data_IF_733334723616
#
_entry.id   IF_733334723616
#
_cell.length_a   1.000
_cell.length_b   1.000
_cell.length_c   1.000
_cell.angle_alpha   90.00
_cell.angle_beta   90.00
_cell.angle_gamma   90.00
#
_symmetry.space_group_name_H-M   'P 1'
#
loop_
_entity.id
_entity.type
_entity.pdbx_description
1 polymer ?
#
# COMPACT_ATOMS: atom_id res chain seq x y z
N UNK A 1 -37.38 -78.52 -0.52
CA UNK A 1 -37.39 -80.08 -1.04
C UNK A 1 -36.23 -80.08 -1.96
N UNK A 2 -34.87 -80.90 -1.55
CA UNK A 2 -34.78 -81.96 -2.45
C UNK A 2 -33.25 -81.31 -3.12
N UNK A 3 -32.39 -81.76 -2.85
CA UNK A 3 -31.21 -82.50 -3.28
C UNK A 3 -30.44 -82.25 -4.56
N UNK A 4 -29.21 -81.89 -4.22
CA UNK A 4 -28.12 -82.71 -4.61
C UNK A 4 -27.65 -83.41 -5.93
N UNK A 5 -26.75 -83.24 -7.01
CA UNK A 5 -25.01 -83.55 -6.84
C UNK A 5 -24.41 -83.50 -7.68
N UNK A 6 -23.01 -83.30 -7.38
CA UNK A 6 -22.17 -84.15 -8.05
C UNK A 6 -21.11 -83.49 -9.63
N UNK A 7 -20.20 -83.63 -9.99
CA UNK A 7 -19.53 -83.91 -10.49
C UNK A 7 -18.11 -82.80 -11.07
N UNK A 8 -17.45 -83.36 -10.18
CA UNK A 8 -15.71 -82.82 -10.19
C UNK A 8 -15.03 -83.49 -11.49
N UNK A 9 -14.49 -82.92 -12.44
CA UNK A 9 -12.98 -83.14 -13.16
C UNK A 9 -13.20 -82.19 -14.54
N UNK A 10 -12.19 -81.69 -14.48
CA UNK A 10 -10.75 -80.92 -15.75
C UNK A 10 -10.01 -79.93 -15.10
N UNK A 11 -9.31 -79.87 -14.58
CA UNK A 11 -8.15 -79.21 -14.23
C UNK A 11 -7.46 -79.30 -14.99
N UNK A 12 -6.04 -79.03 -15.85
CA UNK A 12 -5.22 -78.97 -16.57
C UNK A 12 -5.36 -78.92 -18.20
N UNK A 13 -5.17 -77.59 -18.11
CA UNK A 13 -5.00 -76.88 -19.55
C UNK A 13 -5.43 -75.65 -20.03
N UNK A 14 -4.63 -74.53 -19.09
CA UNK A 14 -5.02 -73.27 -18.84
C UNK A 14 -3.70 -72.64 -18.35
N UNK A 15 -2.66 -72.81 -18.43
CA UNK A 15 -1.79 -71.78 -17.72
C UNK A 15 -0.45 -71.24 -18.45
N UNK A 16 -0.59 -71.68 -19.79
CA UNK A 16 0.24 -70.56 -20.92
C UNK A 16 -0.02 -69.52 -21.60
N UNK A 17 -1.20 -69.13 -21.12
CA UNK A 17 -1.43 -68.13 -22.09
C UNK A 17 -1.66 -66.43 -21.78
N UNK A 18 -1.41 -66.61 -20.34
CA UNK A 18 -2.07 -65.41 -19.29
C UNK A 18 -0.84 -64.53 -18.35
N UNK A 19 0.68 -64.85 -19.50
CA UNK A 19 1.77 -64.28 -19.08
C UNK A 19 2.47 -62.83 -19.53
N UNK A 20 1.50 -63.40 -21.31
CA UNK A 20 2.65 -62.81 -22.22
C UNK A 20 1.85 -61.31 -22.43
N UNK A 21 0.43 -61.36 -21.82
CA UNK A 21 -0.31 -59.72 -21.84
C UNK A 21 0.06 -58.99 -20.73
N UNK A 22 0.31 -59.21 -19.52
CA UNK A 22 0.66 -58.83 -18.37
C UNK A 22 1.89 -57.71 -18.47
N UNK A 23 2.63 -57.90 -18.98
CA UNK A 23 3.94 -57.21 -19.23
C UNK A 23 4.34 -55.89 -20.46
N UNK A 24 3.03 -55.67 -21.36
CA UNK A 24 2.82 -54.97 -22.14
C UNK A 24 2.24 -53.68 -21.63
N UNK A 25 1.42 -54.01 -20.61
CA UNK A 25 0.47 -52.75 -20.21
C UNK A 25 0.87 -52.64 -18.75
N UNK A 26 2.22 -52.69 -18.52
CA UNK A 26 3.06 -52.12 -17.17
C UNK A 26 4.23 -51.00 -17.91
N UNK A 27 4.31 -51.50 -18.85
CA UNK A 27 5.48 -50.02 -19.46
C UNK A 27 4.63 -49.14 -20.02
N UNK A 28 3.55 -49.16 -20.18
CA UNK A 28 2.73 -48.28 -21.02
C UNK A 28 1.83 -47.54 -19.97
N UNK A 29 1.99 -47.40 -18.34
CA UNK A 29 1.54 -46.88 -17.39
C UNK A 29 2.37 -45.71 -16.73
N UNK A 30 3.76 -46.23 -16.97
CA UNK A 30 4.91 -45.40 -16.15
C UNK A 30 5.26 -44.78 -17.27
N UNK A 31 4.38 -44.32 -18.32
CA UNK A 31 5.52 -42.84 -18.95
C UNK A 31 4.00 -42.03 -19.54
N UNK A 32 3.22 -42.15 -18.18
CA UNK A 32 1.96 -40.84 -18.22
C UNK A 32 1.81 -40.24 -16.99
N UNK A 33 2.77 -40.69 -15.87
CA UNK A 33 2.59 -40.39 -14.96
C UNK A 33 4.07 -39.33 -14.40
N UNK A 34 4.53 -39.24 -14.98
CA UNK A 34 5.75 -37.91 -15.24
C UNK A 34 5.24 -36.35 -15.41
N UNK A 35 4.14 -35.82 -15.16
CA UNK A 35 3.46 -34.95 -15.01
C UNK A 35 4.16 -34.27 -14.21
N UNK A 36 5.15 -33.83 -14.14
CA UNK A 36 5.79 -32.84 -13.80
C UNK A 36 5.17 -32.29 -12.51
N UNK A 37 4.57 -32.64 -11.11
CA UNK A 37 4.34 -31.71 -9.97
C UNK A 37 5.13 -31.02 -9.73
N UNK A 38 4.58 -29.56 -10.95
CA UNK A 38 5.94 -28.23 -10.26
C UNK A 38 4.81 -28.06 -9.15
N UNK A 39 5.85 -28.42 -8.09
CA UNK A 39 5.82 -27.44 -6.82
C UNK A 39 5.64 -26.11 -6.93
N UNK A 40 4.39 -25.61 -6.81
CA UNK A 40 4.40 -24.16 -7.22
C UNK A 40 5.49 -23.56 -6.49
N UNK A 41 6.39 -22.85 -6.70
CA UNK A 41 7.93 -22.45 -5.55
C UNK A 41 7.28 -21.67 -4.88
N UNK A 42 6.92 -21.83 -4.18
CA UNK A 42 6.58 -20.81 -2.47
C UNK A 42 7.26 -19.10 -2.53
N UNK A 43 8.42 -18.75 -3.51
CA UNK A 43 9.25 -17.87 -3.65
C UNK A 43 9.84 -17.92 -4.99
N UNK A 44 10.19 -16.42 -5.38
CA UNK A 44 11.24 -16.06 -6.59
C UNK A 44 12.15 -15.85 -6.22
N UNK A 45 13.09 -16.64 -7.27
CA UNK A 45 14.54 -16.33 -6.40
C UNK A 45 15.29 -15.45 -6.84
N UNK A 46 15.72 -14.96 -5.83
CA UNK A 46 16.75 -13.48 -6.20
C UNK A 46 17.54 -13.46 -7.24
N UNK A 47 17.54 -12.54 -8.51
CA UNK A 47 18.25 -12.55 -9.78
C UNK A 47 17.28 -12.96 -10.85
N UNK A 48 16.14 -13.66 -9.97
CA UNK A 48 15.16 -13.60 -11.22
C UNK A 48 14.17 -12.53 -12.11
N UNK A 49 14.62 -12.43 -13.41
CA UNK A 49 13.94 -11.43 -14.19
C UNK A 49 12.37 -11.50 -14.98
N UNK A 50 11.66 -10.68 -14.44
CA UNK A 50 9.99 -10.75 -14.95
C UNK A 50 9.61 -10.12 -16.01
N UNK A 51 9.21 -10.71 -17.27
CA UNK A 51 8.94 -9.77 -18.61
C UNK A 51 7.63 -9.96 -18.96
N UNK A 52 7.16 -9.65 -19.83
CA UNK A 52 6.39 -9.73 -20.84
C UNK A 52 6.29 -11.35 -21.66
N UNK A 53 7.59 -11.92 -21.80
CA UNK A 53 7.17 -13.11 -21.92
C UNK A 53 7.11 -14.59 -21.15
N UNK A 54 7.27 -13.96 -19.67
CA UNK A 54 7.53 -15.27 -18.81
C UNK A 54 6.62 -14.81 -17.45
N UNK A 55 6.24 -13.57 -17.36
CA UNK A 55 5.08 -13.20 -16.18
C UNK A 55 3.99 -14.24 -15.73
N UNK A 56 3.49 -15.16 -16.70
CA UNK A 56 2.47 -16.14 -16.38
C UNK A 56 3.23 -16.95 -15.45
N UNK A 57 4.57 -17.33 -15.21
CA UNK A 57 4.62 -17.92 -14.11
C UNK A 57 4.64 -17.86 -13.31
N UNK A 58 5.00 -16.43 -12.71
CA UNK A 58 5.20 -15.46 -11.89
C UNK A 58 3.44 -14.83 -11.14
N UNK A 59 2.37 -15.39 -12.12
CA UNK A 59 1.24 -14.65 -12.12
C UNK A 59 0.66 -14.74 -10.50
N UNK A 60 0.90 -15.64 -9.82
CA UNK A 60 0.42 -15.80 -8.33
C UNK A 60 1.08 -15.36 -7.56
N UNK A 61 1.96 -14.69 -7.44
CA UNK A 61 2.91 -13.60 -6.84
C UNK A 61 2.49 -11.84 -7.18
N UNK A 62 1.49 -12.19 -8.26
CA UNK A 62 0.84 -10.60 -8.58
C UNK A 62 -0.51 -10.25 -8.08
N UNK A 63 -0.56 -9.07 -7.58
CA UNK A 63 -1.99 -8.47 -7.42
C UNK A 63 -2.72 -8.27 -8.62
N UNK A 64 -3.98 -8.18 -8.58
CA UNK A 64 -4.82 -7.91 -9.90
C UNK A 64 -4.36 -7.16 -10.80
N UNK A 65 -4.28 -5.84 -10.33
CA UNK A 65 -4.19 -4.95 -11.28
C UNK A 65 -2.55 -5.18 -11.99
N UNK A 66 -1.99 -5.57 -11.22
CA UNK A 66 -0.21 -5.73 -11.63
C UNK A 66 -0.76 -6.96 -13.08
N UNK A 67 -1.16 -8.28 -12.72
CA UNK A 67 -1.38 -9.54 -13.37
C UNK A 67 -2.41 -8.56 -14.28
N UNK A 68 -3.31 -7.85 -14.45
CA UNK A 68 -3.87 -7.19 -15.94
C UNK A 68 -3.11 -6.30 -16.76
N UNK A 69 -2.03 -5.11 -15.69
CA UNK A 69 -1.06 -4.88 -16.46
C UNK A 69 0.04 -5.59 -17.37
N UNK A 70 0.60 -6.42 -17.00
CA UNK A 70 0.90 -7.54 -18.00
C UNK A 70 0.03 -8.31 -18.95
N UNK A 71 -0.70 -8.66 -18.61
CA UNK A 71 -1.73 -8.92 -20.16
C UNK A 71 -2.12 -8.06 -20.91
N UNK A 72 -1.87 -6.91 -20.73
CA UNK A 72 -1.81 -5.56 -21.45
C UNK A 72 -3.82 -5.09 -21.57
N UNK A 73 -4.25 -5.52 -20.58
CA UNK A 73 -5.63 -4.98 -20.63
C UNK A 73 -5.19 -3.04 -20.17
N UNK A 74 -3.83 -2.43 -19.82
CA UNK A 74 -4.61 -1.22 -19.66
C UNK A 74 -4.25 -0.36 -20.89
N UNK A 75 -5.12 0.97 -21.18
CA UNK A 75 -5.04 1.77 -22.17
C UNK A 75 -3.36 1.84 -22.43
N UNK A 76 -2.50 2.05 -21.77
CA UNK A 76 -0.78 1.79 -21.78
C UNK A 76 -0.42 0.49 -22.14
N UNK A 77 0.20 0.11 -22.81
CA UNK A 77 1.01 -1.13 -22.68
C UNK A 77 2.24 -0.99 -22.00
N UNK A 78 3.00 -1.96 -21.08
CA UNK A 78 4.23 -2.21 -21.36
C UNK A 78 4.52 -2.64 -22.25
N UNK A 79 6.14 -1.71 -21.94
CA UNK A 79 6.72 -1.97 -23.69
C UNK A 79 7.49 -3.69 -23.71
N UNK A 80 8.03 -4.32 -24.73
CA UNK A 80 8.31 -4.92 -24.90
C UNK A 80 9.43 -5.71 -24.13
N UNK A 81 10.42 -4.30 -23.56
CA UNK A 81 11.55 -4.41 -22.90
C UNK A 81 11.19 -4.30 -21.17
N UNK A 82 10.20 -4.57 -20.94
CA UNK A 82 9.78 -4.58 -19.51
C UNK A 82 10.50 -5.34 -18.60
N UNK A 83 11.04 -5.22 -17.51
CA UNK A 83 11.99 -5.98 -17.07
C UNK A 83 11.34 -5.29 -15.06
N UNK A 84 11.32 -6.65 -14.39
CA UNK A 84 11.08 -6.52 -13.04
C UNK A 84 12.45 -6.94 -12.45
N UNK A 85 13.51 -7.07 -11.93
CA UNK A 85 14.05 -7.45 -11.30
C UNK A 85 13.71 -7.94 -9.95
N UNK A 86 14.28 -8.85 -9.38
CA UNK A 86 13.69 -9.72 -7.99
C UNK A 86 15.18 -9.63 -7.47
N UNK A 87 15.27 -9.46 -6.17
CA UNK A 87 16.29 -9.11 -5.65
C UNK A 87 16.08 -10.07 -4.10
N UNK A 88 16.83 -10.22 -3.32
CA UNK A 88 16.93 -10.65 -2.09
C UNK A 88 15.61 -9.84 -1.40
N UNK A 89 14.57 -10.68 -0.22
CA UNK A 89 14.15 -9.67 0.51
C UNK A 89 14.85 -9.81 1.86
N UNK A 90 14.34 -8.37 2.57
CA UNK A 90 15.39 -7.82 3.65
C UNK A 90 14.06 -6.96 4.29
N UNK A 91 14.26 -7.55 5.60
CA UNK A 91 13.46 -6.89 6.55
C UNK A 91 14.10 -5.74 7.36
N UNK A 92 13.71 -4.49 7.52
CA UNK A 92 14.44 -3.83 8.10
C UNK A 92 13.45 -3.48 9.20
N UNK A 93 14.11 -3.38 10.16
CA UNK A 93 13.21 -3.43 12.00
C UNK A 93 12.72 -2.19 11.90
N UNK A 94 11.87 -2.24 12.52
CA UNK A 94 11.07 -1.11 12.86
C UNK A 94 11.74 -0.01 14.19
N UNK A 95 11.86 1.20 14.18
CA UNK A 95 11.86 2.41 15.16
C UNK A 95 12.27 1.36 16.83
N UNK A 96 13.00 1.53 17.30
CA UNK A 96 13.46 0.88 18.90
C UNK A 96 11.92 1.37 20.21
N UNK A 97 11.80 2.86 19.65
CA UNK A 97 10.71 3.49 20.38
C UNK A 97 9.09 2.51 20.33
N UNK A 98 9.30 2.06 19.31
CA UNK A 98 7.96 1.56 18.73
C UNK A 98 7.90 -0.15 18.66
N UNK A 99 9.37 -0.08 18.84
CA UNK A 99 8.86 -1.48 19.52
C UNK A 99 8.77 -2.36 20.27
N UNK A 100 9.46 -1.29 21.51
CA UNK A 100 9.21 -0.92 22.88
C UNK A 100 7.51 -0.77 23.22
N UNK A 101 7.20 0.06 22.52
CA UNK A 101 5.98 0.45 22.87
C UNK A 101 4.78 -0.67 22.86
N UNK A 102 4.90 -1.75 21.55
CA UNK A 102 4.17 -2.88 20.77
C UNK A 102 4.49 -3.82 22.39
N UNK A 103 5.37 -4.24 22.39
CA UNK A 103 5.72 -5.11 23.55
C UNK A 103 5.03 -4.66 24.75
N UNK A 104 5.15 -3.51 25.18
CA UNK A 104 4.62 -3.02 26.42
C UNK A 104 2.70 -3.08 26.37
N UNK A 105 2.56 -2.54 25.19
CA UNK A 105 1.21 -1.89 24.79
C UNK A 105 0.17 -2.80 24.09
N UNK A 106 1.08 -3.55 23.46
CA UNK A 106 0.08 -4.24 21.86
C UNK A 106 -0.96 -5.40 22.42
N UNK A 107 -1.09 -5.67 23.90
CA UNK A 107 -2.23 -6.49 24.08
C UNK A 107 -2.79 -6.01 25.23
N UNK A 108 -3.26 -4.79 25.00
CA UNK A 108 -4.49 -4.21 26.12
C UNK A 108 -5.07 -3.59 25.15
N UNK A 109 -4.60 -3.06 23.73
CA UNK A 109 -5.65 -2.72 23.13
C UNK A 109 -6.71 -3.70 22.41
N UNK A 110 -8.30 -3.44 22.16
CA UNK A 110 -9.08 -3.94 21.88
C UNK A 110 -10.16 -3.30 20.70
N UNK A 111 -10.71 -4.40 19.94
CA UNK A 111 -11.45 -3.93 18.83
C UNK A 111 -13.10 -3.63 20.06
N UNK A 112 -13.82 -2.61 19.87
CA UNK A 112 -15.05 -2.48 20.32
C UNK A 112 -16.41 -2.55 19.51
N UNK A 113 -17.59 -3.07 18.93
CA UNK A 113 -18.54 -2.84 17.92
C UNK A 113 -19.47 -1.95 18.66
N UNK A 114 -19.98 -0.83 18.10
CA UNK A 114 -20.91 0.29 18.56
C UNK A 114 -21.96 -0.23 18.57
N UNK A 115 -23.16 0.44 19.04
CA UNK A 115 -24.62 0.57 18.58
C UNK A 115 -24.46 0.40 17.30
N UNK A 116 -23.99 1.87 16.14
CA UNK A 116 -24.65 2.00 15.25
C UNK A 116 -23.92 1.61 14.60
N UNK A 117 -23.28 0.12 14.62
CA UNK A 117 -22.49 -0.52 13.36
C UNK A 117 -20.97 -0.09 12.89
N UNK A 118 -20.34 0.90 13.35
CA UNK A 118 -19.38 1.16 13.69
C UNK A 118 -18.10 -0.24 14.46
N UNK A 119 -16.99 -0.21 14.17
CA UNK A 119 -15.81 -0.62 14.97
C UNK A 119 -14.99 0.83 15.68
N UNK A 120 -14.74 0.59 16.92
CA UNK A 120 -13.62 1.29 17.57
C UNK A 120 -12.74 0.72 18.36
N UNK A 121 -11.48 0.95 18.51
CA UNK A 121 -10.05 0.69 19.06
C UNK A 121 -10.22 1.50 20.59
N UNK A 122 -9.83 0.36 21.29
CA UNK A 122 -10.09 1.19 23.27
C UNK A 122 -8.44 0.96 23.15
N UNK A 123 -7.82 1.63 24.12
CA UNK A 123 -6.65 0.96 25.05
C UNK A 123 -5.84 1.15 24.34
N UNK A 124 -5.23 1.78 22.93
CA UNK A 124 -4.27 1.95 22.61
C UNK A 124 -3.59 3.05 22.88
N UNK A 125 -2.13 3.06 22.85
CA UNK A 125 -1.36 3.96 23.49
C UNK A 125 -0.08 4.33 22.46
N UNK A 126 0.51 3.13 22.10
CA UNK A 126 1.57 3.64 20.46
C UNK A 126 1.77 1.76 20.30
N UNK A 127 2.96 1.71 19.59
CA UNK A 127 3.22 0.35 18.87
C UNK A 127 2.29 -0.38 17.77
N UNK A 128 2.49 -1.72 18.22
CA UNK A 128 1.70 -2.28 16.93
C UNK A 128 0.42 -2.44 18.22
N UNK A 129 -0.91 -2.02 17.12
CA UNK A 129 -2.14 -2.08 17.96
C UNK A 129 -2.33 -3.93 18.18
N UNK A 130 -2.60 -4.27 17.38
CA UNK A 130 -2.62 -5.80 17.13
C UNK A 130 -1.47 -7.40 16.74
N UNK A 131 -0.20 -7.00 17.63
CA UNK A 131 0.41 -7.96 17.55
C UNK A 131 0.02 -9.33 17.39
N UNK A 132 0.37 -9.80 16.34
CA UNK A 132 -0.33 -11.26 15.81
C UNK A 132 -2.18 -10.95 15.57
N UNK A 133 -2.26 -10.59 15.17
CA UNK A 133 -4.30 -10.07 14.66
C UNK A 133 -4.96 -11.53 14.39
N UNK A 134 -6.16 -12.13 15.24
CA UNK A 134 -6.67 -13.14 15.06
C UNK A 134 -7.97 -12.56 15.22
N UNK A 135 -8.83 -13.85 14.64
CA UNK A 135 -10.44 -13.74 14.75
C UNK A 135 -10.82 -13.69 16.48
N UNK A 136 -11.92 -13.24 16.74
CA UNK A 136 -12.34 -12.30 15.99
C UNK A 136 -12.14 -11.18 15.29
N UNK A 137 -13.06 -10.61 14.27
CA UNK A 137 -12.39 -9.48 13.18
C UNK A 137 -10.79 -9.29 13.18
N UNK A 138 -10.17 -9.86 12.94
CA UNK A 138 -8.84 -10.06 11.90
C UNK A 138 -8.96 -9.32 11.09
N UNK A 139 -9.27 -9.04 10.25
CA UNK A 139 -9.57 -8.11 8.91
C UNK A 139 -9.24 -6.61 9.73
N UNK A 140 -9.89 -6.48 10.28
CA UNK A 140 -10.00 -5.34 10.68
C UNK A 140 -8.80 -4.71 12.15
N UNK A 141 -8.21 -5.90 12.81
CA UNK A 141 -7.14 -5.56 13.62
C UNK A 141 -5.73 -5.20 12.49
N UNK A 142 -5.78 -6.29 11.46
CA UNK A 142 -4.97 -5.69 10.40
C UNK A 142 -4.89 -4.37 9.84
N UNK A 143 -6.27 -4.21 9.51
CA UNK A 143 -6.55 -2.36 8.87
C UNK A 143 -6.28 -1.12 10.08
N UNK A 144 -6.32 -1.78 11.42
CA UNK A 144 -5.77 -0.56 12.40
C UNK A 144 -4.41 -0.88 12.86
N UNK A 145 -3.55 -2.11 12.62
CA UNK A 145 -2.21 -1.76 12.21
C UNK A 145 -1.62 -1.20 11.33
N UNK A 146 -2.06 -1.49 10.05
CA UNK A 146 -1.68 -0.15 8.92
C UNK A 146 -2.62 1.37 9.35
N UNK A 147 -3.29 1.83 10.02
CA UNK A 147 -3.72 2.81 10.70
C UNK A 147 -2.61 3.46 11.64
N UNK A 148 -1.86 2.61 12.37
CA UNK A 148 -1.05 3.22 13.30
C UNK A 148 -0.15 2.82 13.00
N UNK A 149 0.54 2.13 12.35
CA UNK A 149 1.78 1.82 11.63
C UNK A 149 2.70 3.03 11.85
N UNK A 150 3.79 2.41 11.92
CA UNK A 150 4.82 4.10 12.57
C UNK A 150 5.09 4.71 11.66
N UNK A 151 4.73 6.36 12.08
CA UNK A 151 5.45 7.28 11.60
C UNK A 151 6.09 8.25 12.54
N UNK A 152 6.88 9.09 12.07
CA UNK A 152 7.59 9.55 13.07
C UNK A 152 7.12 10.85 13.13
N UNK A 153 7.42 11.58 14.81
CA UNK A 153 7.14 12.58 15.11
C UNK A 153 6.67 14.17 13.94
N UNK A 154 7.80 14.11 13.35
CA UNK A 154 7.83 15.04 12.25
C UNK A 154 9.01 14.98 11.07
N UNK A 155 7.73 14.84 9.81
CA UNK A 155 8.17 14.58 8.73
C UNK A 155 7.85 15.77 7.44
N UNK A 156 8.86 16.38 7.00
CA UNK A 156 8.98 17.74 6.15
C UNK A 156 9.73 17.43 5.12
N UNK A 157 9.09 17.69 4.10
CA UNK A 157 10.05 18.43 2.91
C UNK A 157 10.44 19.97 2.35
N UNK A 158 11.52 19.79 2.27
CA UNK A 158 11.98 21.45 2.31
C UNK A 158 11.39 22.01 1.14
N UNK A 159 10.92 23.38 1.20
CA UNK A 159 10.73 24.24 0.35
C UNK A 159 11.37 24.44 -1.17
N UNK A 160 12.61 24.44 -1.08
CA UNK A 160 13.69 24.36 -2.07
C UNK A 160 13.39 23.39 -2.68
N UNK A 161 13.02 21.95 -1.99
CA UNK A 161 13.04 20.78 -2.48
C UNK A 161 11.72 19.90 -2.61
N UNK A 162 10.84 20.39 -3.00
CA UNK A 162 9.61 19.93 -2.90
C UNK A 162 9.07 18.23 -3.54
N UNK A 163 8.16 17.52 -3.09
CA UNK A 163 7.36 16.74 -3.58
C UNK A 163 6.92 17.07 -5.24
N UNK A 164 7.59 16.57 -6.16
CA UNK A 164 6.62 16.46 -7.22
C UNK A 164 5.43 15.53 -7.35
N UNK A 165 4.08 15.83 -8.16
CA UNK A 165 3.34 15.21 -8.35
C UNK A 165 2.51 15.71 -10.11
N UNK A 166 2.80 14.12 -10.62
CA UNK A 166 2.52 14.52 -12.17
C UNK A 166 1.20 13.76 -12.25
N UNK A 167 0.60 14.32 -12.92
CA UNK A 167 -0.56 13.60 -13.98
C UNK A 167 -0.41 13.34 -15.25
N UNK A 168 -0.62 12.13 -15.68
CA UNK A 168 -0.31 11.98 -17.14
C UNK A 168 -1.58 11.73 -18.02
N UNK A 169 -1.92 12.64 -19.06
CA UNK A 169 -3.57 12.05 -19.50
C UNK A 169 -3.35 11.12 -20.40
N UNK A 170 -4.29 10.58 -21.06
CA UNK A 170 -4.41 9.87 -22.32
C UNK A 170 -3.86 9.89 -23.73
N UNK A 171 -3.45 11.25 -23.76
CA UNK A 171 -2.34 11.61 -24.87
C UNK A 171 -1.07 11.72 -24.30
N UNK A 172 -0.52 11.51 -23.24
CA UNK A 172 0.61 10.75 -22.68
C UNK A 172 1.26 12.90 -22.71
N UNK A 173 0.19 13.24 -22.32
CA UNK A 173 0.77 14.88 -22.05
C UNK A 173 1.20 14.81 -19.88
N UNK A 174 2.31 15.16 -19.67
CA UNK A 174 2.46 15.21 -18.21
C UNK A 174 2.04 16.31 -18.00
N UNK A 175 1.82 16.94 -16.89
CA UNK A 175 1.49 18.00 -16.03
C UNK A 175 1.82 18.14 -14.54
N UNK A 176 3.03 18.59 -14.05
CA UNK A 176 3.57 18.49 -12.66
C UNK A 176 3.08 19.42 -11.78
N UNK A 177 2.96 19.32 -10.50
CA UNK A 177 3.02 20.43 -9.34
C UNK A 177 4.43 19.84 -8.66
N UNK A 178 4.73 21.06 -7.98
CA UNK A 178 5.58 20.99 -6.66
C UNK A 178 4.97 21.23 -5.50
N UNK A 179 4.91 20.41 -4.50
CA UNK A 179 4.41 20.47 -2.80
C UNK A 179 5.17 20.01 -1.70
N UNK A 180 5.27 21.35 -1.26
CA UNK A 180 5.60 21.16 0.13
C UNK A 180 4.56 20.43 1.21
N UNK A 181 5.55 19.75 2.24
CA UNK A 181 4.57 18.71 2.89
C UNK A 181 4.82 18.63 4.35
N UNK A 182 4.34 19.23 5.38
CA UNK A 182 4.68 18.79 6.69
C UNK A 182 3.56 17.97 7.38
N UNK A 183 4.17 16.65 7.80
CA UNK A 183 3.20 16.17 8.54
C UNK A 183 3.72 15.70 9.69
N UNK A 184 2.75 15.83 11.00
CA UNK A 184 3.13 15.87 12.49
C UNK A 184 2.57 14.75 12.35
N UNK A 185 3.07 13.79 13.70
CA UNK A 185 2.04 12.97 14.65
C UNK A 185 2.03 13.67 15.88
N UNK A 186 0.79 14.19 16.44
CA UNK A 186 0.60 14.74 17.58
C UNK A 186 0.13 13.35 19.00
N UNK A 187 -0.42 12.76 18.54
CA UNK A 187 -0.72 11.61 19.75
C UNK A 187 -0.09 10.35 19.23
N UNK A 188 0.10 9.47 20.04
CA UNK A 188 0.79 8.14 20.43
C UNK A 188 2.22 8.48 19.91
N UNK A 189 3.31 9.07 20.10
CA UNK A 189 4.53 9.55 19.42
C UNK A 189 5.03 8.37 20.04
N UNK A 190 6.23 7.30 19.71
CA UNK A 190 7.37 6.34 20.22
C UNK A 190 8.95 6.98 19.66
N UNK A 191 9.04 8.33 19.47
CA UNK A 191 9.86 8.92 19.21
C UNK A 191 10.54 9.13 20.45
N UNK A 192 12.34 8.79 20.21
CA UNK A 192 12.98 9.38 21.88
C UNK A 192 12.84 11.07 22.13
N UNK A 193 12.66 11.45 23.00
CA UNK A 193 12.53 12.50 23.64
C UNK A 193 11.48 13.63 22.95
N UNK A 194 10.81 12.71 22.50
CA UNK A 194 9.20 13.63 21.99
C UNK A 194 8.01 12.91 23.29
N UNK A 195 7.21 14.24 23.26
CA UNK A 195 6.32 13.65 24.32
C UNK A 195 5.16 12.80 23.74
N UNK A 196 4.34 11.11 24.06
CA UNK A 196 3.70 10.97 23.62
C UNK A 196 2.49 11.34 23.37
N UNK A 197 1.80 12.36 23.68
CA UNK A 197 0.57 13.11 23.35
C UNK A 197 1.05 14.74 23.32
N UNK A 198 1.23 15.19 22.27
CA UNK A 198 1.37 16.98 22.14
C UNK A 198 0.04 17.36 22.07
N UNK A 199 -0.98 16.53 22.00
CA UNK A 199 -2.15 17.10 21.56
C UNK A 199 -3.42 15.92 22.38
N UNK A 200 -4.49 16.35 22.82
CA UNK A 200 -5.29 15.55 23.71
C UNK A 200 -6.40 15.32 22.47
N UNK A 201 -6.31 15.62 21.88
CA UNK A 201 -7.67 15.51 20.29
C UNK A 201 -6.93 15.28 19.72
N UNK A 202 -5.89 15.88 18.48
CA UNK A 202 -5.37 15.46 17.27
C UNK A 202 -4.45 14.48 17.21
N UNK A 203 -4.91 13.44 16.52
CA UNK A 203 -3.63 12.49 16.72
C UNK A 203 -2.27 12.61 15.23
N UNK A 204 -2.89 13.58 14.47
CA UNK A 204 -2.15 13.26 13.46
C UNK A 204 -2.99 14.32 12.27
N UNK A 205 -1.39 15.56 11.50
CA UNK A 205 -2.21 16.48 11.06
C UNK A 205 -1.15 16.59 9.32
N UNK A 206 -1.61 16.53 8.70
CA UNK A 206 -1.07 16.44 7.01
C UNK A 206 -1.61 18.46 6.79
N UNK A 207 -0.25 18.77 6.10
CA UNK A 207 0.06 20.57 6.12
C UNK A 207 0.16 20.29 4.98
N UNK A 208 0.22 20.41 3.36
CA UNK A 208 0.84 20.86 2.33
C UNK A 208 0.34 22.03 1.49
N UNK A 209 1.12 22.24 0.85
CA UNK A 209 1.48 23.34 -0.12
C UNK A 209 2.11 23.01 -1.38
N UNK A 210 1.16 23.90 -2.54
CA UNK A 210 1.64 23.92 -4.33
C UNK A 210 2.53 24.99 -3.71
N UNK A 211 3.73 24.87 -4.21
CA UNK A 211 4.69 25.89 -5.02
C UNK A 211 4.93 26.18 -6.33
N UNK A 212 4.37 25.22 -7.17
CA UNK A 212 4.42 25.26 -8.81
C UNK A 212 3.76 24.64 -9.33
N UNK A 213 2.90 24.73 -9.93
CA UNK A 213 3.31 26.27 -11.07
C UNK A 213 2.91 27.27 -10.35
N UNK A 214 3.43 28.72 -10.87
CA UNK A 214 2.99 30.02 -10.34
C UNK A 214 1.43 30.29 -10.07
N UNK A 215 0.85 29.62 -10.89
CA UNK A 215 -0.70 30.01 -10.63
C UNK A 215 -1.24 29.21 -9.87
N UNK A 216 -0.88 28.72 -9.24
CA UNK A 216 -1.60 27.38 -8.32
C UNK A 216 -0.51 27.56 -7.06
N UNK A 217 0.30 28.26 -7.01
CA UNK A 217 1.56 28.67 -5.37
C UNK A 217 0.72 29.24 -4.42
N UNK A 218 1.00 28.79 -3.32
CA UNK A 218 0.30 29.51 -2.24
C UNK A 218 -1.12 28.38 -1.71
N UNK A 219 -1.59 27.48 -2.92
CA UNK A 219 -2.61 26.85 -2.44
C UNK A 219 -2.36 25.90 -1.52
N UNK A 220 -2.71 25.45 -0.35
CA UNK A 220 -2.49 24.83 0.78
C UNK A 220 -4.21 23.88 1.37
N UNK A 221 -3.69 23.04 1.75
CA UNK A 221 -4.78 22.30 2.68
C UNK A 221 -3.91 21.79 3.86
N UNK A 222 -5.43 21.72 4.71
CA UNK A 222 -4.20 21.03 6.32
C UNK A 222 -5.25 20.40 6.79
N UNK A 223 -5.13 18.50 6.59
CA UNK A 223 -5.70 17.51 6.96
C UNK A 223 -5.71 17.65 8.37
N UNK A 224 -6.80 17.05 9.43
CA UNK A 224 -6.34 17.13 11.14
C UNK A 224 -7.37 15.96 11.24
N UNK A 225 -6.65 14.91 11.52
CA UNK A 225 -7.21 13.17 12.40
C UNK A 225 -7.23 13.50 13.93
N UNK A 226 -7.89 13.04 14.02
CA UNK A 226 -8.70 12.98 15.60
C UNK A 226 -8.26 11.39 16.35
N UNK A 227 -7.88 11.54 17.66
CA UNK A 227 -7.32 10.80 18.80
C UNK A 227 -8.39 9.82 18.87
N UNK A 228 -9.69 10.26 18.50
CA UNK A 228 -11.20 9.70 18.61
C UNK A 228 -11.58 9.34 17.20
N UNK A 229 -11.56 8.23 17.17
CA UNK A 229 -11.86 7.06 15.82
C UNK A 229 -13.39 7.49 15.28
N UNK A 230 -14.13 8.38 15.94
CA UNK A 230 -15.83 8.06 15.46
C UNK A 230 -15.82 9.67 15.11
N UNK A 231 -14.59 10.35 15.30
CA UNK A 231 -14.12 11.79 15.10
C UNK A 231 -13.90 12.01 13.64
N UNK A 232 -14.67 12.30 12.54
CA UNK A 232 -14.38 12.89 11.28
C UNK A 232 -13.18 13.94 11.06
N UNK A 233 -12.18 13.46 10.29
CA UNK A 233 -10.71 14.72 10.09
C UNK A 233 -11.48 15.95 9.33
N UNK A 234 -10.77 17.08 9.70
CA UNK A 234 -10.87 17.98 9.32
C UNK A 234 -10.09 18.68 8.28
N UNK A 235 -10.59 19.17 7.47
CA UNK A 235 -10.22 19.41 5.66
C UNK A 235 -10.30 20.98 5.83
N UNK A 236 -8.81 21.58 6.05
CA UNK A 236 -8.77 23.32 5.28
C UNK A 236 -8.46 23.28 4.35
N UNK A 237 -8.65 24.39 3.16
CA UNK A 237 -7.96 24.71 2.04
C UNK A 237 -7.93 26.16 1.93
N UNK A 238 -6.22 26.66 1.82
CA UNK A 238 -6.41 28.29 1.68
C UNK A 238 -6.33 28.45 0.14
N UNK A 239 -6.99 29.43 -0.05
CA UNK A 239 -7.24 29.85 -1.71
C UNK A 239 -6.55 31.24 -2.00
N UNK A 240 -5.76 31.22 -2.65
CA UNK A 240 -4.56 32.66 -2.19
C UNK A 240 -5.30 33.72 -3.54
N UNK A 241 -6.28 33.11 -4.14
CA UNK A 241 -6.88 34.51 -4.88
C UNK A 241 -8.57 35.01 -4.18
N UNK A 242 -8.52 34.27 -3.22
CA UNK A 242 -9.53 34.63 -2.27
C UNK A 242 -8.65 35.26 -0.45
N UNK A 243 -7.77 34.98 -0.43
CA UNK A 243 -6.55 35.43 0.63
C UNK A 243 -8.02 34.53 1.81
N UNK A 244 -8.73 33.06 1.83
CA UNK A 244 -9.40 32.90 2.86
C UNK A 244 -9.15 31.12 3.11
N UNK A 245 -9.21 31.08 4.25
CA UNK A 245 -8.79 29.19 4.60
C UNK A 245 -10.41 28.95 4.71
N UNK A 246 -10.93 28.21 4.00
CA UNK A 246 -12.21 27.06 3.34
C UNK A 246 -12.15 26.34 4.46
N UNK A 247 -12.90 25.28 5.28
CA UNK A 247 -13.55 24.36 5.77
C UNK A 247 -13.94 23.76 4.73
N UNK A 248 -13.35 22.19 3.85
CA UNK A 248 -14.22 21.71 3.25
C UNK A 248 -15.00 20.48 3.88
N UNK A 249 -16.22 20.06 3.53
CA UNK A 249 -17.35 19.29 3.82
C UNK A 249 -16.51 17.67 3.89
N UNK A 250 -16.81 16.91 5.00
CA UNK A 250 -16.20 16.37 5.51
C UNK A 250 -16.95 14.82 4.45
N UNK A 251 -18.20 15.17 3.65
CA UNK A 251 -18.54 14.32 2.32
C UNK A 251 -18.08 14.58 0.77
N UNK A 252 -16.99 15.15 0.95
CA UNK A 252 -16.19 15.18 -0.35
C UNK A 252 -15.07 14.45 -0.77
N UNK A 253 -15.15 13.27 0.41
CA UNK A 253 -13.73 12.19 0.07
C UNK A 253 -13.29 12.08 -1.14
N UNK A 254 -14.28 12.25 -2.03
CA UNK A 254 -13.88 11.41 -3.31
C UNK A 254 -13.58 12.11 -4.63
N UNK A 255 -13.68 13.41 -3.74
CA UNK A 255 -13.11 14.64 -4.64
C UNK A 255 -11.53 14.35 -5.53
N UNK A 256 -11.01 15.07 -6.41
CA UNK A 256 -9.49 14.51 -7.05
C UNK A 256 -8.79 15.37 -5.75
N UNK A 257 -7.74 14.96 -5.38
CA UNK A 257 -6.94 15.47 -4.47
C UNK A 257 -5.80 16.85 -5.47
N UNK A 258 -5.70 18.36 -5.07
CA UNK A 258 -5.42 19.12 -5.65
C UNK A 258 -5.13 18.33 -7.29
N UNK A 259 -6.42 17.93 -7.49
CA UNK A 259 -6.77 17.27 -9.14
C UNK A 259 -6.16 16.47 -9.83
N UNK A 260 -5.19 15.37 -9.18
CA UNK A 260 -4.83 14.66 -9.20
C UNK A 260 -6.06 13.43 -9.37
N UNK A 261 -5.65 12.00 -9.73
CA UNK A 261 -6.36 10.79 -9.79
C UNK A 261 -7.13 10.56 -8.59
N UNK A 262 -5.97 11.01 -7.22
CA UNK A 262 -6.28 10.18 -5.73
C UNK A 262 -7.42 11.68 -5.35
N UNK A 263 -8.38 10.24 -4.94
CA UNK A 263 -9.21 10.81 -3.79
C UNK A 263 -8.24 11.17 -2.14
N UNK A 264 -9.20 11.92 -1.67
CA UNK A 264 -8.83 11.88 -0.22
C UNK A 264 -7.90 10.75 0.40
N UNK A 265 -9.23 9.80 0.41
CA UNK A 265 -8.98 8.28 1.23
C UNK A 265 -7.77 7.78 0.41
N UNK A 266 -6.99 7.99 -0.71
CA UNK A 266 -6.31 7.40 -1.38
C UNK A 266 -4.67 7.75 -1.31
N UNK A 267 -4.66 9.50 -0.50
CA UNK A 267 -4.04 9.76 -0.39
C UNK A 267 -3.09 9.88 1.84
N UNK A 268 -2.54 8.49 1.28
CA UNK A 268 -1.21 8.52 2.37
C UNK A 268 -0.51 7.27 2.58
N UNK A 269 0.37 7.43 2.90
CA UNK A 269 1.65 6.75 3.27
C UNK A 269 0.62 5.05 3.39
N UNK A 270 1.03 4.09 2.84
CA UNK A 270 0.16 2.83 2.96
C UNK A 270 -0.82 3.07 2.14
N UNK A 271 -1.61 3.53 1.66
CA UNK A 271 -2.47 3.78 0.60
C UNK A 271 -3.84 3.64 0.99
N UNK A 272 -4.14 4.23 2.04
CA UNK A 272 -5.48 3.91 3.21
C UNK A 272 -5.99 4.99 4.11
N UNK A 273 -6.16 6.00 4.00
CA UNK A 273 -6.70 7.10 4.73
C UNK A 273 -8.07 7.29 4.82
N UNK A 274 -9.05 6.37 5.18
CA UNK A 274 -10.47 6.63 4.94
C UNK A 274 -10.68 6.61 6.46
N UNK A 275 -10.02 6.72 7.68
CA UNK A 275 -10.78 6.58 8.76
C UNK A 275 -10.95 4.56 9.52
N UNK A 276 -10.72 4.56 10.37
CA UNK A 276 -11.08 3.17 10.79
C UNK A 276 -12.38 2.85 10.65
N UNK A 277 -13.20 4.15 11.69
CA UNK A 277 -14.27 3.52 11.88
C UNK A 277 -15.39 3.36 11.16
N UNK A 278 -14.86 4.28 9.32
CA UNK A 278 -15.51 3.99 8.59
C UNK A 278 -16.21 2.43 7.96
N UNK A 279 -15.40 1.65 8.25
CA UNK A 279 -14.77 0.58 7.10
C UNK A 279 -15.23 -0.81 7.58
N UNK A 280 -15.31 -1.67 6.84
CA UNK A 280 -15.03 -3.41 7.50
C UNK A 280 -13.94 -3.65 6.41
N UNK A 281 -13.27 -4.47 7.63
CA UNK A 281 -12.44 -5.05 6.49
C UNK A 281 -12.54 -6.33 6.91
N UNK A 282 -12.13 -7.29 5.88
CA UNK A 282 -12.60 -8.80 5.88
C UNK A 282 -10.96 -9.60 5.23
N UNK A 283 -11.08 -10.24 6.09
CA UNK A 283 -9.15 -10.94 5.66
C UNK A 283 -9.45 -12.32 4.29
N UNK A 284 -8.73 -11.95 3.59
CA UNK A 284 -9.32 -12.85 2.34
C UNK A 284 -8.12 -13.87 2.41
N UNK A 285 -7.18 -13.83 2.94
CA UNK A 285 -5.59 -14.31 2.40
C UNK A 285 -4.55 -13.65 3.07
N UNK A 286 -3.37 -14.74 3.55
CA UNK A 286 -2.04 -14.53 3.46
C UNK A 286 -1.57 -15.07 2.12
N UNK A 287 -0.73 -14.43 1.30
CA UNK A 287 0.49 -15.05 0.16
C UNK A 287 1.52 -13.83 -0.02
N UNK A 288 2.36 -14.51 -0.61
CA UNK A 288 3.40 -13.52 -1.01
C UNK A 288 3.14 -12.71 -2.47
N UNK A 289 3.53 -11.58 -2.63
CA UNK A 289 3.38 -10.98 -3.66
C UNK A 289 5.13 -10.23 -3.87
N UNK A 290 5.05 -9.52 -5.02
CA UNK A 290 6.11 -8.93 -5.32
C UNK A 290 5.66 -7.41 -5.66
N UNK A 291 6.61 -6.87 -4.54
CA UNK A 291 6.61 -5.51 -3.80
C UNK A 291 7.57 -4.80 -4.33
N UNK A 292 7.99 -3.45 -4.48
CA UNK A 292 9.18 -2.05 -4.64
C UNK A 292 9.48 -2.28 -3.13
N UNK A 293 10.18 -2.67 -2.64
CA UNK A 293 9.80 -1.98 -1.07
C UNK A 293 11.64 -2.07 -0.55
N UNK A 294 12.59 -1.46 0.42
CA UNK A 294 13.13 -1.39 1.12
C UNK A 294 14.38 -1.49 0.54
N UNK A 295 14.74 -2.17 -0.60
CA UNK A 295 16.09 -2.11 -1.38
C UNK A 295 15.87 -1.20 -2.84
N UNK A 296 15.08 -0.24 -3.16
CA UNK A 296 15.33 0.40 -3.82
C UNK A 296 16.04 1.19 -3.85
N UNK A 297 16.45 1.93 -4.95
CA UNK A 297 17.12 3.11 -5.10
C UNK A 297 16.03 4.40 -5.10
N UNK A 298 16.07 5.06 -3.91
CA UNK A 298 15.83 6.20 -3.74
C UNK A 298 16.31 7.19 -3.80
N UNK A 299 17.17 7.35 -3.92
CA UNK A 299 18.19 8.98 -4.79
C UNK A 299 17.52 8.50 -6.53
N UNK A 300 17.54 7.62 -7.04
CA UNK A 300 17.27 7.42 -8.53
C UNK A 300 15.85 8.12 -9.00
N UNK A 301 14.97 8.07 -7.95
CA UNK A 301 13.60 8.37 -7.91
C UNK A 301 13.45 9.61 -8.41
N UNK A 302 13.97 10.54 -7.73
CA UNK A 302 13.86 12.10 -7.97
C UNK A 302 15.05 12.14 -9.00
N UNK A 303 16.07 12.12 -9.11
CA UNK A 303 17.21 12.36 -9.81
C UNK A 303 17.02 12.43 -11.38
N UNK A 304 16.27 11.06 -11.83
CA UNK A 304 16.28 10.98 -13.02
C UNK A 304 14.97 11.07 -13.58
N UNK A 305 14.33 11.39 -12.91
CA UNK A 305 12.27 11.75 -13.40
C UNK A 305 12.66 12.01 -14.58
N UNK A 306 11.62 11.73 -15.44
CA UNK A 306 10.64 10.44 -15.49
C UNK A 306 11.46 9.07 -16.68
N UNK A 307 12.84 9.61 -16.28
CA UNK A 307 13.84 8.59 -17.31
C UNK A 307 13.28 7.33 -16.69
N UNK A 308 13.54 7.28 -15.45
CA UNK A 308 13.61 5.97 -14.56
C UNK A 308 11.93 5.06 -14.98
N UNK A 309 11.23 5.70 -15.56
CA UNK A 309 10.16 4.90 -15.70
C UNK A 309 9.79 5.00 -17.52
N UNK A 310 9.14 3.30 -17.44
CA UNK A 310 8.47 2.94 -18.62
C UNK A 310 7.50 3.88 -18.80
N UNK A 311 7.75 4.30 -19.96
CA UNK A 311 6.73 5.56 -20.16
C UNK A 311 5.94 5.56 -21.54
N UNK A 312 4.52 5.73 -21.50
CA UNK A 312 3.90 6.83 -20.67
C UNK A 312 3.16 6.03 -19.53
N UNK A 313 2.99 4.95 -19.59
CA UNK A 313 2.70 4.04 -18.36
C UNK A 313 3.08 4.33 -16.78
N UNK A 314 4.12 5.12 -16.95
CA UNK A 314 4.94 5.22 -15.41
C UNK A 314 5.48 4.05 -14.78
N UNK A 315 5.41 2.98 -15.34
CA UNK A 315 6.31 1.99 -14.45
C UNK A 315 7.42 1.92 -14.13
N UNK A 316 7.87 1.66 -13.39
CA UNK A 316 9.35 1.50 -12.91
C UNK A 316 10.47 0.60 -13.43
N UNK A 317 11.05 1.45 -14.10
CA UNK A 317 12.32 1.21 -14.16
C UNK A 317 13.48 -0.44 -13.50
N UNK A 318 14.14 -0.79 -13.82
CA UNK A 318 14.92 -1.57 -12.95
C UNK A 318 15.89 -0.66 -12.52
N UNK A 319 16.43 0.57 -13.15
CA UNK A 319 17.03 1.50 -12.32
C UNK A 319 16.74 1.97 -11.38
N UNK A 320 15.45 1.81 -10.73
CA UNK A 320 15.24 2.22 -9.46
C UNK A 320 14.77 0.97 -8.73
N UNK A 321 15.74 0.01 -8.88
CA UNK A 321 15.87 -0.69 -7.76
C UNK A 321 15.28 -2.68 -8.20
N UNK A 322 16.12 -3.69 -6.93
CA UNK A 322 15.37 -4.85 -7.27
C UNK A 322 14.42 -4.64 -6.52
N UNK A 323 13.06 -5.45 -7.03
CA UNK A 323 11.93 -6.20 -6.38
C UNK A 323 11.76 -6.85 -5.45
N UNK A 324 11.31 -7.10 -4.50
CA UNK A 324 11.27 -8.10 -3.31
C UNK A 324 9.65 -8.94 -2.75
N UNK A 325 10.46 -10.73 -3.14
CA UNK A 325 8.81 -11.00 -2.76
C UNK A 325 8.40 -10.82 -1.39
N UNK A 326 7.53 -10.23 -0.91
CA UNK A 326 6.64 -10.18 0.43
C UNK A 326 5.83 -11.13 0.72
N UNK A 327 5.60 -11.44 2.17
CA UNK A 327 4.57 -11.58 2.73
C UNK A 327 3.30 -10.59 2.75
N UNK A 328 2.12 -11.13 2.50
CA UNK A 328 1.17 -10.21 2.71
C UNK A 328 -0.15 -10.60 3.15
N UNK A 329 -0.92 -9.72 4.08
CA UNK A 329 -2.19 -9.82 3.87
C UNK A 329 -3.70 -9.45 3.41
N UNK A 330 -3.96 -9.91 2.96
CA UNK A 330 -4.97 -9.25 1.65
C UNK A 330 -6.48 -8.93 2.17
N UNK A 331 -6.79 -7.87 2.40
CA UNK A 331 -7.87 -7.38 2.67
C UNK A 331 -9.04 -6.43 1.56
N UNK A 332 -10.29 -7.28 2.15
CA UNK A 332 -11.36 -6.84 1.31
C UNK A 332 -12.11 -5.44 2.07
N UNK A 333 -11.79 -4.51 2.03
CA UNK A 333 -11.96 -2.90 2.69
C UNK A 333 -13.28 -2.23 1.61
N UNK A 334 -14.26 -2.23 2.64
CA UNK A 334 -15.75 -1.70 2.39
C UNK A 334 -15.56 -0.56 3.64
N UNK A 335 -16.79 0.42 3.10
CA UNK A 335 -17.09 1.28 3.49
C UNK A 335 -18.89 0.60 4.22
N UNK A 336 -19.26 0.86 5.82
CA UNK A 336 -19.84 0.38 6.64
C UNK A 336 -21.28 0.60 5.61
N UNK A 337 -22.48 0.01 5.47
CA UNK A 337 -23.50 0.62 4.97
C UNK A 337 -24.39 1.74 5.28
N UNK A 338 -23.90 1.88 6.41
CA UNK A 338 -24.65 3.71 7.15
C UNK A 338 -23.69 4.37 6.03
N UNK A 339 -22.12 4.51 5.95
CA UNK A 339 -21.59 5.48 5.50
C UNK A 339 -21.50 5.64 3.99
N UNK A 340 -21.65 4.19 3.39
CA UNK A 340 -21.38 4.13 1.92
C UNK A 340 -22.20 5.11 0.96
N UNK A 341 -23.18 5.45 1.12
CA UNK A 341 -24.31 6.78 0.04
C UNK A 341 -23.38 7.59 -0.15
N UNK A 342 -22.90 7.67 -1.76
CA UNK A 342 -21.96 8.95 -2.28
C UNK A 342 -20.64 8.40 -1.85
N UNK A 343 -20.31 7.48 -1.93
CA UNK A 343 -19.06 6.73 -1.60
C UNK A 343 -18.35 6.15 -3.19
N UNK A 344 -16.85 6.62 -3.18
CA UNK A 344 -16.44 6.37 -4.90
C UNK A 344 -16.28 4.72 -5.17
N UNK A 345 -15.79 4.59 -4.37
CA UNK A 345 -15.32 3.10 -4.29
C UNK A 345 -16.08 1.60 -4.08
N UNK A 346 -16.81 0.98 -4.87
CA UNK A 346 -17.67 -0.16 -3.89
C UNK A 346 -16.57 -0.96 -3.05
N UNK A 347 -15.30 -1.20 -3.23
CA UNK A 347 -14.50 -1.85 -2.41
C UNK A 347 -12.87 -1.39 -2.62
N UNK A 348 -12.00 -1.40 -2.16
CA UNK A 348 -10.68 -1.66 -2.28
C UNK A 348 -9.92 -3.37 -1.83
N UNK A 349 -8.84 -3.47 -2.58
CA UNK A 349 -8.27 -5.08 -1.94
C UNK A 349 -6.79 -4.38 -1.94
N UNK A 350 -6.37 -4.34 -0.92
CA UNK A 350 -5.30 -3.75 -0.38
C UNK A 350 -3.99 -4.87 0.46
N UNK A 351 -3.34 -4.78 0.02
CA UNK A 351 -2.02 -6.11 0.40
C UNK A 351 -1.13 -5.57 1.08
N UNK A 352 -1.21 -6.03 2.45
CA UNK A 352 -0.56 -5.05 3.49
C UNK A 352 0.55 -6.33 3.89
N UNK A 353 2.14 -5.96 4.05
CA UNK A 353 3.09 -6.48 4.25
C UNK A 353 2.75 -6.59 5.73
N UNK A 354 3.12 -8.29 6.01
CA UNK A 354 3.06 -8.94 7.46
C UNK A 354 3.69 -8.08 8.39
N UNK A 355 4.95 -7.53 7.50
CA UNK A 355 5.93 -6.87 8.48
C UNK A 355 5.99 -5.33 8.72
N UNK A 356 5.92 -4.76 8.07
CA UNK A 356 5.79 -3.38 7.67
C UNK A 356 4.35 -2.58 8.44
N UNK A 357 3.11 -3.94 8.38
CA UNK A 357 1.92 -2.74 7.97
C UNK A 357 1.60 -1.75 7.16
N UNK A 358 2.44 -1.95 5.67
CA UNK A 358 1.65 -1.15 5.15
C UNK A 358 1.45 -1.61 3.89
N UNK A 359 0.74 -0.83 2.94
CA UNK A 359 0.28 -1.31 2.05
C UNK A 359 1.37 -1.25 0.63
N UNK A 360 1.85 -2.57 -0.14
CA UNK A 360 2.65 -2.58 -1.62
C UNK A 360 1.67 -1.92 -2.85
N UNK A 361 0.25 -2.46 -2.82
CA UNK A 361 -0.43 -2.45 -3.49
C UNK A 361 -1.73 -2.37 -3.40
N UNK A 362 -2.63 -1.66 -4.11
CA UNK A 362 -4.54 -1.42 -3.75
C UNK A 362 -5.03 -1.41 -4.85
N UNK A 363 -5.86 -2.35 -5.35
CA UNK A 363 -6.87 -2.27 -6.48
C UNK A 363 -8.10 -1.78 -5.56
N UNK A 364 -8.41 -1.11 -6.50
CA UNK A 364 -9.80 -0.34 -6.18
C UNK A 364 -10.55 -0.54 -7.22
N UNK A 365 -11.78 -0.76 -6.72
CA UNK A 365 -12.99 -0.99 -7.62
C UNK A 365 -14.20 0.01 -7.83
N UNK A 366 -15.24 0.32 -8.77
CA UNK A 366 -15.94 0.94 -8.83
C UNK A 366 -17.46 0.30 -8.25
N UNK A 367 -18.20 1.51 -7.63
CA UNK A 367 -19.76 0.84 -7.35
C UNK A 367 -20.62 -0.86 -8.42
N UNK A 368 -20.01 -0.94 -9.25
CA UNK A 368 -20.13 -1.91 -10.09
C UNK A 368 -19.11 -3.25 -9.51
N UNK A 369 -18.41 -2.85 -9.19
CA UNK A 369 -17.24 -4.11 -8.71
C UNK A 369 -16.26 -4.45 -9.81
N UNK A 370 -15.93 -3.31 -10.60
CA UNK A 370 -14.96 -2.93 -11.51
C UNK A 370 -14.24 -2.76 -11.45
N UNK A 371 -12.67 -2.87 -11.53
CA UNK A 371 -11.65 -2.81 -10.95
C UNK A 371 -11.44 -1.19 -11.95
N UNK A 372 -11.02 0.03 -10.98
CA UNK A 372 -11.00 1.34 -11.44
C UNK A 372 -9.64 1.78 -11.53
N UNK A 373 -9.26 1.84 -10.47
CA UNK A 373 -8.04 2.33 -10.47
C UNK A 373 -7.11 1.01 -9.58
N UNK A 374 -5.46 1.38 -9.66
CA UNK A 374 -4.73 0.39 -9.44
C UNK A 374 -3.26 1.39 -9.14
N UNK A 375 -2.55 1.30 -7.74
CA UNK A 375 -1.77 1.86 -7.31
C UNK A 375 -0.27 1.18 -6.96
N UNK A 376 0.22 1.60 -6.88
CA UNK A 376 1.75 0.99 -6.40
C UNK A 376 2.42 1.76 -5.34
N UNK A 377 2.59 1.41 -4.18
CA UNK A 377 3.45 2.01 -3.27
C UNK A 377 4.61 1.81 -2.97
N UNK A 378 5.75 2.13 -3.05
CA UNK A 378 7.15 2.26 -2.74
C UNK A 378 7.32 2.48 -1.44
N UNK A 379 7.71 1.81 -0.36
CA UNK A 379 8.38 2.29 0.73
C UNK A 379 10.12 2.56 0.71
N UNK A 380 10.36 3.34 0.93
CA UNK A 380 12.34 3.74 1.17
C UNK A 380 13.15 2.67 2.05
N UNK A 381 14.27 2.70 2.11
CA UNK A 381 14.89 2.36 2.64
C UNK A 381 15.42 3.18 4.26
N UNK A 382 15.01 2.83 4.94
CA UNK A 382 15.11 4.08 6.55
C UNK A 382 16.85 4.68 6.43
N UNK A 383 17.81 3.87 6.53
CA UNK A 383 19.26 3.80 5.97
C UNK A 383 19.57 4.85 5.34
N UNK A 384 18.94 5.65 4.67
CA UNK A 384 19.14 6.39 3.91
C UNK A 384 18.63 7.78 4.18
N UNK A 385 17.56 7.97 5.10
CA UNK A 385 16.69 9.00 5.52
C UNK A 385 17.51 9.91 6.92
N UNK A 386 17.99 10.44 7.00
CA UNK A 386 18.39 11.50 8.18
C UNK A 386 17.49 11.60 9.17
N UNK A 387 17.96 11.15 10.50
CA UNK A 387 16.90 11.28 11.46
C UNK A 387 16.07 10.41 11.85
N UNK A 388 15.88 9.64 10.90
CA UNK A 388 14.84 7.93 11.56
C UNK A 388 15.97 7.30 12.54
N UNK A 389 14.83 7.34 13.48
CA UNK A 389 16.05 6.51 14.95
C UNK A 389 16.04 5.22 14.56
N UNK A 390 16.97 5.00 14.03
CA UNK A 390 17.00 3.24 13.13
C UNK A 390 16.20 2.44 13.02
N UNK A 391 16.42 1.91 11.93
CA UNK A 391 15.06 1.10 11.76
C UNK A 391 14.35 1.80 10.13
N UNK A 392 13.45 1.02 9.54
CA UNK A 392 12.69 1.16 8.37
C UNK A 392 12.02 3.14 8.42
N UNK A 393 12.45 3.56 7.80
CA UNK A 393 11.89 4.96 6.95
C UNK A 393 10.74 5.03 6.82
N UNK A 394 9.77 5.71 7.90
CA UNK A 394 8.78 6.26 8.35
C UNK A 394 7.93 6.65 6.87
N UNK A 395 6.64 6.00 6.96
CA UNK A 395 5.88 6.54 5.77
C UNK A 395 5.60 7.92 5.45
N UNK A 396 6.40 8.57 4.67
CA UNK A 396 6.32 8.75 3.28
C UNK A 396 6.85 7.94 1.97
N UNK A 397 5.85 7.44 1.45
CA UNK A 397 5.92 6.81 0.26
C UNK A 397 7.45 7.55 -0.48
N UNK A 398 8.27 6.80 -0.88
CA UNK A 398 9.18 7.09 -1.63
C UNK A 398 8.16 7.47 -3.29
N UNK A 399 7.87 6.69 -3.61
CA UNK A 399 7.07 7.16 -5.04
C UNK A 399 5.63 6.47 -4.69
N UNK A 400 4.57 6.93 -5.13
CA UNK A 400 3.39 6.56 -5.15
C UNK A 400 3.10 6.62 -6.93
N UNK A 401 2.39 5.64 -7.64
CA UNK A 401 2.18 5.67 -9.21
C UNK A 401 0.03 5.10 -9.14
N UNK A 402 -0.33 5.67 -9.32
CA UNK A 402 -1.76 5.21 -9.23
C UNK A 402 -2.64 5.35 -10.84
N UNK A 403 -2.88 4.16 -11.41
CA UNK A 403 -3.41 3.72 -12.40
C UNK A 403 -4.69 4.60 -12.48
N UNK A 404 -5.56 5.25 -13.09
CA UNK A 404 -6.89 5.63 -13.16
C UNK A 404 -6.98 4.72 -14.73
N UNK A 405 -7.50 3.71 -14.58
CA UNK A 405 -7.69 2.50 -15.75
C UNK A 405 -8.38 3.01 -16.82
N UNK A 406 -9.82 2.95 -15.74
CA UNK A 406 -11.36 3.65 -16.87
C UNK A 406 -10.90 4.83 -17.85
N UNK A 407 -10.51 5.43 -17.25
CA UNK A 407 -10.29 7.48 -17.58
C UNK A 407 -9.03 7.34 -18.41
N UNK A 408 -8.11 6.24 -18.42
CA UNK A 408 -6.85 6.40 -19.14
C UNK A 408 -6.38 7.32 -18.45
N UNK A 409 -5.80 7.56 -17.58
CA UNK A 409 -5.19 8.87 -16.54
C UNK A 409 -4.34 8.21 -15.45
N UNK A 410 -3.23 8.67 -15.06
CA UNK A 410 -2.07 8.19 -14.36
C UNK A 410 -2.16 9.30 -13.07
N UNK A 411 -1.74 9.25 -11.82
CA UNK A 411 -1.10 10.37 -10.87
C UNK A 411 0.43 9.54 -10.87
N UNK A 412 1.28 10.12 -11.05
CA UNK A 412 2.81 9.53 -9.67
C UNK A 412 3.09 10.53 -9.43
N UNK A 413 3.40 10.56 -7.94
CA UNK A 413 4.23 10.93 -7.06
C UNK A 413 5.68 10.63 -7.12
N UNK A 414 6.32 11.60 -6.72
CA UNK A 414 7.66 11.52 -6.20
C UNK A 414 8.19 11.92 -4.82
N UNK A 415 8.30 11.33 -4.11
CA UNK A 415 8.65 11.97 -2.31
C UNK A 415 10.29 12.32 -2.24
N UNK A 416 10.83 12.62 -3.35
CA UNK A 416 12.01 13.14 -3.68
C UNK A 416 12.29 14.14 -4.45
N UNK A 417 13.28 14.85 -4.31
CA UNK A 417 14.08 16.59 -4.99
C UNK A 417 15.12 15.46 -6.08
N UNK A 418 16.11 16.13 -6.67
CA UNK A 418 16.80 15.50 -7.67
C UNK A 418 18.27 15.26 -7.18
N UNK A 419 18.41 15.92 -5.45
CA UNK A 419 19.50 15.60 -4.90
C UNK A 419 19.29 14.31 -3.77
N UNK A 420 17.93 14.22 -4.10
CA UNK A 420 17.88 12.62 -2.58
C UNK A 420 17.69 13.56 -0.90
N UNK A 421 17.63 14.69 -1.45
CA UNK A 421 17.46 15.50 -0.02
C UNK A 421 16.12 15.98 0.64
N UNK A 422 15.24 15.79 -0.18
CA UNK A 422 13.83 15.72 -0.10
C UNK A 422 13.02 15.25 1.65
N UNK A 423 13.45 14.98 2.44
CA UNK A 423 12.70 14.55 3.56
C UNK A 423 13.78 14.83 5.17
N UNK A 424 12.93 15.66 6.07
CA UNK A 424 13.73 16.16 7.21
C UNK A 424 12.66 15.47 7.95
N UNK A 425 13.27 14.66 8.95
CA UNK A 425 12.50 14.23 10.19
C UNK A 425 12.97 14.53 11.50
N UNK A 426 11.88 14.31 12.26
CA UNK A 426 12.15 14.41 13.52
C UNK A 426 12.86 16.05 13.96
N UNK A 427 13.98 15.99 14.56
CA UNK A 427 15.12 17.12 15.38
C UNK A 427 15.84 17.34 14.22
N UNK A 428 15.81 16.56 12.86
CA UNK A 428 16.70 17.18 11.61
C UNK A 428 15.96 17.94 10.71
N UNK A 429 14.56 18.12 10.94
CA UNK A 429 13.56 19.20 10.53
C UNK A 429 13.98 20.63 10.82
N UNK A 430 13.83 21.49 9.80
CA UNK A 430 14.84 22.84 9.88
C UNK A 430 13.69 23.40 11.08
N UNK A 431 14.24 24.22 12.09
CA UNK A 431 13.33 24.89 12.98
C UNK A 431 12.03 25.48 12.85
N UNK A 432 12.00 26.07 11.43
CA UNK A 432 10.50 27.18 11.46
C UNK A 432 9.64 25.71 11.47
N UNK A 433 9.69 24.69 10.52
CA UNK A 433 8.75 23.25 10.58
C UNK A 433 8.49 22.83 11.93
N UNK A 434 8.98 23.10 13.15
CA UNK A 434 8.83 23.20 14.43
C UNK A 434 7.69 23.55 14.66
N UNK A 435 7.06 24.88 14.30
CA UNK A 435 6.38 25.67 14.48
C UNK A 435 4.78 24.91 14.41
N UNK A 436 4.51 24.31 15.91
CA UNK A 436 2.89 23.36 15.44
C UNK A 436 1.84 24.42 15.46
N UNK A 437 1.58 26.16 15.76
CA UNK A 437 0.66 26.42 15.39
C UNK A 437 0.31 26.79 13.92
N UNK A 438 1.70 27.35 13.46
CA UNK A 438 1.88 27.50 11.61
C UNK A 438 1.13 26.34 11.06
N UNK A 439 1.95 25.19 11.18
CA UNK A 439 1.59 23.74 10.38
C UNK A 439 0.30 22.61 10.98
N UNK A 440 -0.10 23.14 12.17
CA UNK A 440 -0.77 22.43 12.52
C UNK A 440 -2.19 22.69 12.77
N UNK A 441 -1.97 24.05 12.67
CA UNK A 441 -3.71 25.25 12.68
C UNK A 441 -4.20 25.54 11.85
N UNK A 442 -5.80 25.37 11.29
CA UNK A 442 -6.60 26.53 10.63
C UNK A 442 -5.85 27.79 10.80
N UNK A 443 -5.49 28.37 11.66
CA UNK A 443 -5.27 30.02 12.00
C UNK A 443 -3.84 29.87 11.38
N UNK A 444 -2.76 28.98 11.22
CA UNK A 444 -1.58 28.90 11.05
C UNK A 444 -2.04 28.88 8.93
N UNK A 445 -2.50 27.83 8.72
CA UNK A 445 -2.52 27.79 7.48
C UNK A 445 -3.33 29.22 6.80
N UNK A 446 -3.69 29.65 7.28
CA UNK A 446 -4.86 31.20 6.75
C UNK A 446 -3.75 32.47 6.97
N UNK A 447 -2.34 32.27 7.28
CA UNK A 447 -0.83 33.26 7.10
C UNK A 447 0.04 33.09 6.35
N UNK A 448 -0.28 31.84 5.38
CA UNK A 448 0.93 31.63 4.72
C UNK A 448 1.26 32.68 3.55
N UNK A 449 0.30 33.59 3.22
CA UNK A 449 0.71 35.02 2.33
C UNK A 449 0.85 36.33 3.33
N UNK A 450 1.26 35.54 4.25
CA UNK A 450 1.31 37.01 5.37
C UNK A 450 2.83 37.12 5.80
#
# INVERSE_FOLDING_TARGET
MIKRFLGAASMRRLHRAAIITSALASFGLFLVLTQSLVLAEDTIPPGTKITTQNWQQYKQFMPEGLAKMFAGEFYWKLPANVEIDIGPTVNIPEPPGYVEATEKYGKQTQVVHLPNGHMDVRNYVGGEAFPNPQEPDKGYKILVNLWYSYRPHLNVTDFSHPVRSCIVDRFSNMSCQSIDIVYRQQGYNTDPGVLPNESDRVWYSEWLMVELPEQAKYTAQLTLFYIDNQTFQDEYVFVPSLRRTLRLSSTARCSPLLGSDLAQDDAQVSGFNGGIALFNATFLERKKIIALTGAYNYLEVGHNFPKNYYQPLMFPTPAMGAWQVRDVDVLDIRRIPSESPGYCYGKRVLYIDTYYHTGHWDDLYDANMKLWKVALLAVPDAAKVPGVPGGRAPGLDGFFTLWDIQNDHLTVITGLNEIGEGYFVNSNAPKEFQDLVRYGTPGGLSQIMK
#
